data_IF_658670839194
#
_entry.id   IF_658670839194
#
_cell.length_a   1.000
_cell.length_b   1.000
_cell.length_c   1.000
_cell.angle_alpha   90.00
_cell.angle_beta   90.00
_cell.angle_gamma   90.00
#
_symmetry.space_group_name_H-M   'P 1'
#
loop_
_entity.id
_entity.type
_entity.pdbx_description
1 polymer ?
#
# COMPACT_ATOMS: atom_id res chain seq x y z
N UNK A 1 -55.05 31.69 -18.57
CA UNK A 1 -54.65 31.85 -19.68
C UNK A 1 -53.59 31.49 -20.04
N UNK A 2 -53.65 31.40 -21.57
CA UNK A 2 -52.72 30.56 -22.84
C UNK A 2 -51.64 30.00 -22.11
N UNK A 3 -51.19 28.84 -22.88
CA UNK A 3 -50.79 28.35 -24.31
C UNK A 3 -49.43 28.39 -24.37
N UNK A 4 -48.41 27.60 -24.76
CA UNK A 4 -47.76 26.91 -25.92
C UNK A 4 -46.92 26.79 -25.59
N UNK A 5 -45.87 25.28 -26.47
CA UNK A 5 -45.66 25.30 -27.17
C UNK A 5 -44.66 25.01 -28.27
N UNK A 6 -43.59 24.75 -27.71
CA UNK A 6 -42.44 24.53 -28.79
C UNK A 6 -41.27 23.26 -28.93
N UNK A 7 -40.83 22.17 -28.98
CA UNK A 7 -40.20 21.73 -30.34
C UNK A 7 -38.98 21.49 -29.68
N UNK A 8 -38.44 20.25 -29.93
CA UNK A 8 -37.06 19.77 -29.71
C UNK A 8 -36.35 20.65 -31.21
N UNK A 9 -35.06 21.30 -31.09
CA UNK A 9 -33.69 21.24 -32.18
C UNK A 9 -33.10 19.64 -32.14
N UNK A 10 -33.00 19.52 -33.24
CA UNK A 10 -31.93 18.78 -33.55
C UNK A 10 -30.50 19.09 -33.60
N UNK A 11 -29.32 18.57 -32.88
CA UNK A 11 -28.06 19.17 -33.09
C UNK A 11 -27.34 19.51 -32.44
N UNK A 12 -26.75 19.03 -31.03
CA UNK A 12 -25.87 19.72 -30.50
C UNK A 12 -24.82 18.85 -30.51
N UNK A 13 -23.38 18.74 -30.81
CA UNK A 13 -21.76 18.49 -30.81
C UNK A 13 -21.86 18.97 -28.98
N UNK A 14 -21.87 18.09 -28.17
CA UNK A 14 -21.05 18.45 -27.12
C UNK A 14 -19.62 18.13 -26.98
N UNK A 15 -18.78 19.33 -26.79
CA UNK A 15 -17.76 19.80 -25.46
C UNK A 15 -18.03 19.65 -24.38
N UNK A 16 -16.93 19.22 -23.70
CA UNK A 16 -17.58 18.54 -21.97
C UNK A 16 -17.74 19.35 -21.30
N UNK A 17 -18.96 18.97 -20.69
CA UNK A 17 -19.43 20.08 -19.51
C UNK A 17 -18.66 20.29 -18.16
N UNK A 18 -17.91 21.29 -18.29
CA UNK A 18 -18.18 22.07 -16.82
C UNK A 18 -19.06 22.39 -16.31
N UNK A 19 -18.82 22.10 -14.70
CA UNK A 19 -20.41 23.05 -14.24
C UNK A 19 -21.35 21.76 -13.82
N UNK A 20 -20.63 21.01 -12.70
CA UNK A 20 -22.04 20.43 -11.78
C UNK A 20 -20.92 20.62 -10.56
N UNK A 21 -20.98 21.94 -10.11
CA UNK A 21 -20.51 22.23 -8.32
C UNK A 21 -20.81 22.08 -7.37
N UNK A 22 -20.58 20.48 -6.59
CA UNK A 22 -21.44 19.90 -6.01
C UNK A 22 -21.56 20.77 -4.27
N UNK A 23 -22.57 20.59 -3.57
CA UNK A 23 -22.69 21.30 -2.38
C UNK A 23 -21.68 20.87 -1.38
N UNK A 24 -20.23 21.31 -1.42
CA UNK A 24 -18.96 21.07 -0.13
C UNK A 24 -18.63 22.23 0.43
N UNK A 25 -19.02 23.07 0.20
CA UNK A 25 -19.13 24.73 0.50
C UNK A 25 -20.55 24.49 1.90
N UNK A 26 -20.17 24.13 3.24
CA UNK A 26 -21.04 24.66 4.14
C UNK A 26 -20.32 23.67 5.47
N UNK A 27 -19.18 23.39 5.96
CA UNK A 27 -19.06 23.43 7.60
C UNK A 27 -17.12 23.55 8.07
N UNK A 28 -16.82 24.40 7.78
CA UNK A 28 -15.49 24.42 8.76
C UNK A 28 -16.03 23.61 10.08
N UNK A 29 -14.81 22.76 10.45
CA UNK A 29 -14.30 22.87 11.51
C UNK A 29 -13.10 21.58 11.71
N UNK A 30 -11.96 22.50 11.73
CA UNK A 30 -10.98 21.66 12.42
C UNK A 30 -9.90 19.90 12.54
N UNK A 31 -9.47 20.55 12.45
CA UNK A 31 -7.51 19.87 12.55
C UNK A 31 -7.08 19.33 11.36
N UNK A 32 -5.67 19.46 11.54
CA UNK A 32 -5.41 18.84 10.12
C UNK A 32 -5.08 17.78 10.06
N UNK A 33 -6.06 16.86 9.14
CA UNK A 33 -5.56 15.66 8.66
C UNK A 33 -4.66 15.91 7.67
N UNK A 34 -3.62 15.69 7.41
CA UNK A 34 -2.37 15.28 7.23
C UNK A 34 -2.78 14.97 5.97
N UNK A 35 -1.60 15.32 4.36
CA UNK A 35 -2.07 14.95 3.43
C UNK A 35 -1.56 12.94 2.93
N UNK A 36 -2.44 12.21 3.72
CA UNK A 36 -1.62 11.28 3.72
C UNK A 36 -2.54 9.95 2.49
N UNK A 37 -2.05 9.52 1.51
CA UNK A 37 -2.35 8.85 0.62
C UNK A 37 -1.91 7.09 1.06
N UNK A 38 -3.34 6.91 1.88
CA UNK A 38 -3.29 5.53 1.89
C UNK A 38 -3.20 4.37 0.94
N UNK A 39 -2.22 3.37 0.77
CA UNK A 39 -2.14 2.20 -0.09
C UNK A 39 -2.71 0.89 0.31
N UNK A 40 -3.57 0.22 -0.16
CA UNK A 40 -3.62 -0.92 0.15
C UNK A 40 -3.81 -2.55 -0.32
N UNK A 41 -3.90 -3.08 -0.13
CA UNK A 41 -3.41 -4.64 -1.00
C UNK A 41 -4.95 -4.86 -1.16
N UNK A 42 -5.75 -5.31 -1.82
CA UNK A 42 -6.92 -5.89 -2.00
C UNK A 42 -6.93 -7.16 -3.52
N UNK A 43 -6.48 -8.57 -2.67
CA UNK A 43 -6.39 -9.44 -3.99
C UNK A 43 -5.55 -9.54 -5.46
N UNK A 44 -6.06 -8.96 -5.98
CA UNK A 44 -4.96 -8.50 -7.43
C UNK A 44 -5.14 -7.33 -7.68
N UNK A 45 -5.74 -6.50 -6.83
CA UNK A 45 -5.79 -4.77 -6.95
C UNK A 45 -5.22 -4.22 -6.01
N UNK A 46 -4.64 -2.89 -6.02
CA UNK A 46 -4.24 -2.39 -4.94
C UNK A 46 -5.44 -0.93 -4.77
N UNK A 47 -5.97 -0.92 -3.33
CA UNK A 47 -6.75 0.45 -3.33
C UNK A 47 -5.90 1.64 -2.71
N UNK A 48 -5.86 3.08 -3.03
CA UNK A 48 -5.75 3.89 -2.93
C UNK A 48 -6.49 4.86 -2.44
N UNK A 49 -6.86 5.96 -1.06
CA UNK A 49 -7.50 6.65 -0.44
C UNK A 49 -6.23 8.01 -0.58
N UNK A 50 -7.29 9.00 -0.67
CA UNK A 50 -6.71 10.50 0.06
C UNK A 50 -7.94 11.30 -0.41
N UNK A 51 -7.50 12.80 0.24
CA UNK A 51 -8.49 13.34 0.46
C UNK A 51 -8.75 14.01 -1.19
N UNK A 52 -9.72 14.53 -1.70
CA UNK A 52 -9.96 15.25 -2.68
C UNK A 52 -8.50 15.95 -3.34
N UNK A 53 -7.94 15.75 -4.06
CA UNK A 53 -6.92 16.15 -4.69
C UNK A 53 -6.54 16.42 -6.39
N UNK A 54 -6.87 17.51 -7.20
CA UNK A 54 -6.79 17.38 -8.74
C UNK A 54 -5.77 16.36 -9.00
N UNK A 55 -4.27 16.83 -8.44
CA UNK A 55 -3.34 16.32 -8.78
C UNK A 55 -3.04 14.91 -9.02
N UNK A 56 -3.60 14.58 -7.73
CA UNK A 56 -3.13 12.55 -7.24
C UNK A 56 -4.28 12.41 -8.29
N UNK A 57 -5.94 12.62 -8.37
CA UNK A 57 -6.48 12.00 -9.28
C UNK A 57 -5.61 11.92 -11.13
N UNK A 58 -5.14 13.10 -11.44
CA UNK A 58 -4.33 13.69 -13.09
C UNK A 58 -3.48 12.06 -12.63
N UNK A 59 -2.47 12.29 -11.93
CA UNK A 59 -1.58 11.07 -11.51
C UNK A 59 -2.14 9.89 -11.64
N UNK A 60 -3.37 8.87 -10.93
CA UNK A 60 -4.10 7.57 -11.25
C UNK A 60 -4.12 7.71 -12.60
N UNK A 61 -5.21 8.26 -13.26
CA UNK A 61 -5.52 8.57 -14.61
C UNK A 61 -4.27 8.06 -15.48
N UNK A 62 -2.98 8.69 -15.20
CA UNK A 62 -1.98 8.45 -16.23
C UNK A 62 -1.78 6.54 -16.43
N UNK A 63 -1.80 6.04 -14.75
CA UNK A 63 -1.82 4.46 -14.60
C UNK A 63 -3.02 3.52 -15.90
N UNK A 64 -2.62 2.91 -16.25
CA UNK A 64 -3.48 1.88 -17.33
C UNK A 64 -4.59 1.12 -16.40
N UNK A 65 -5.83 0.83 -16.07
CA UNK A 65 -6.53 -0.27 -15.94
C UNK A 65 -7.30 0.60 -14.27
N UNK A 66 -7.22 2.05 -14.34
CA UNK A 66 -7.44 2.28 -13.10
C UNK A 66 -8.79 2.07 -12.89
N UNK A 67 -9.91 1.90 -11.78
CA UNK A 67 -11.01 2.29 -11.49
C UNK A 67 -11.19 3.28 -10.15
N UNK A 68 -12.24 3.77 -10.22
CA UNK A 68 -13.39 4.37 -9.14
C UNK A 68 -14.12 3.83 -8.48
N UNK A 69 -14.26 3.96 -6.92
CA UNK A 69 -15.05 2.86 -6.07
C UNK A 69 -15.57 3.98 -5.14
N UNK A 70 -17.38 4.05 -5.82
CA UNK A 70 -17.34 5.34 -4.94
C UNK A 70 -18.25 5.38 -3.66
N UNK A 71 -18.32 3.85 -3.67
CA UNK A 71 -18.89 3.54 -2.04
C UNK A 71 -17.80 3.94 -0.67
N UNK A 72 -16.52 3.03 -1.39
CA UNK A 72 -15.51 3.18 -0.35
C UNK A 72 -14.47 4.76 -0.61
N UNK A 73 -15.09 5.37 -1.37
CA UNK A 73 -14.33 6.67 -2.22
C UNK A 73 -12.87 6.16 -2.27
N UNK A 74 -12.49 5.26 -2.93
CA UNK A 74 -11.25 5.19 -3.09
C UNK A 74 -10.93 4.87 -4.86
N UNK A 75 -9.84 4.64 -4.99
CA UNK A 75 -8.92 4.43 -6.53
C UNK A 75 -8.39 2.67 -6.27
N UNK A 76 -8.49 1.63 -7.67
CA UNK A 76 -8.15 1.02 -7.69
C UNK A 76 -7.21 0.37 -8.77
N UNK A 77 -5.92 0.29 -8.84
CA UNK A 77 -5.24 -0.14 -9.76
C UNK A 77 -4.84 -1.56 -10.04
N UNK A 78 -4.52 -2.44 -10.90
CA UNK A 78 -3.94 -3.49 -10.94
C UNK A 78 -2.75 -3.87 -10.26
N UNK A 79 -2.38 -4.98 -9.36
CA UNK A 79 -1.03 -4.90 -8.71
C UNK A 79 -0.11 -5.16 -9.07
N UNK A 80 -0.02 -5.74 -10.46
CA UNK A 80 1.42 -5.62 -11.71
C UNK A 80 1.68 -4.09 -11.87
N UNK A 81 0.81 -2.88 -11.74
CA UNK A 81 1.52 -1.49 -11.64
C UNK A 81 1.75 -1.09 -10.48
N UNK A 82 2.26 -1.15 -9.30
CA UNK A 82 2.63 -1.04 -8.07
C UNK A 82 4.00 -0.23 -8.57
N UNK A 83 5.28 -0.56 -9.37
CA UNK A 83 6.32 0.32 -9.35
C UNK A 83 5.75 1.21 -10.63
N UNK A 84 4.80 1.26 -11.44
CA UNK A 84 4.66 2.61 -11.99
C UNK A 84 3.76 3.47 -10.80
N UNK A 85 2.75 2.89 -9.88
CA UNK A 85 2.35 3.87 -9.06
C UNK A 85 3.33 4.73 -8.04
N UNK A 86 4.23 4.01 -7.54
CA UNK A 86 5.19 4.01 -6.60
C UNK A 86 6.16 5.31 -7.36
N UNK A 87 6.51 5.34 -8.52
CA UNK A 87 7.11 6.07 -9.62
C UNK A 87 6.19 7.53 -9.79
N UNK A 88 5.17 7.04 -9.97
CA UNK A 88 3.98 8.48 -10.29
C UNK A 88 4.21 9.06 -8.91
N UNK A 89 3.76 8.89 -7.75
CA UNK A 89 3.94 9.63 -6.43
C UNK A 89 5.15 9.59 -5.93
N UNK A 90 6.53 9.72 -6.30
CA UNK A 90 8.04 9.62 -5.90
C UNK A 90 7.60 11.31 -5.61
N UNK A 91 7.90 11.53 -4.34
CA UNK A 91 8.00 12.87 -3.49
C UNK A 91 7.15 12.93 -2.35
N UNK A 92 5.84 12.35 -2.90
CA UNK A 92 4.68 12.20 -2.19
C UNK A 92 4.38 11.34 -0.64
N UNK A 93 3.64 12.17 0.66
CA UNK A 93 3.88 11.36 1.69
C UNK A 93 3.00 9.94 1.46
N UNK A 94 3.64 8.84 0.92
CA UNK A 94 2.65 7.69 0.91
C UNK A 94 2.94 6.52 2.12
N UNK A 95 1.73 6.40 2.72
CA UNK A 95 1.09 5.12 3.54
C UNK A 95 0.94 3.75 3.02
N UNK A 96 2.28 3.09 2.88
CA UNK A 96 1.83 1.40 1.97
C UNK A 96 1.67 0.62 3.43
N UNK A 97 0.40 0.07 3.26
CA UNK A 97 0.20 -1.61 3.92
C UNK A 97 1.71 -1.92 3.84
N UNK A 98 2.09 -2.75 4.93
CA UNK A 98 2.69 -3.24 5.10
C UNK A 98 3.02 -4.77 4.84
N UNK A 99 1.89 -4.96 4.59
CA UNK A 99 1.54 -6.75 3.54
C UNK A 99 1.78 -5.91 2.48
N UNK A 100 1.67 -5.31 1.67
CA UNK A 100 2.33 -5.00 0.27
C UNK A 100 3.69 -5.40 0.04
N UNK A 101 4.28 -5.19 1.24
CA UNK A 101 5.90 -5.63 1.48
C UNK A 101 6.18 -6.70 1.75
N UNK A 102 5.57 -7.24 2.13
CA UNK A 102 5.37 -9.06 2.77
C UNK A 102 4.71 -9.86 1.78
N UNK A 103 4.32 -9.63 0.94
CA UNK A 103 3.99 -10.64 -0.35
C UNK A 103 5.26 -11.65 -0.97
N UNK A 104 6.53 -11.18 -1.39
CA UNK A 104 7.51 -11.64 -1.49
C UNK A 104 8.13 -12.79 -0.01
N UNK A 105 8.17 -12.39 1.15
CA UNK A 105 8.30 -13.02 2.20
C UNK A 105 7.15 -14.57 2.23
N UNK A 106 5.89 -13.60 2.38
CA UNK A 106 5.26 -15.24 2.42
C UNK A 106 5.06 -16.84 1.15
N UNK A 107 5.34 -15.53 -0.16
CA UNK A 107 5.62 -16.45 -1.38
C UNK A 107 6.74 -17.04 -1.09
N UNK A 108 7.77 -16.80 -0.72
CA UNK A 108 8.84 -17.60 -0.23
C UNK A 108 8.97 -18.80 0.98
N UNK A 109 8.30 -18.34 2.18
CA UNK A 109 8.10 -18.87 3.02
C UNK A 109 7.12 -20.24 2.60
N UNK A 110 5.84 -19.98 1.56
CA UNK A 110 5.31 -21.49 0.98
C UNK A 110 6.06 -22.30 0.16
N UNK A 111 7.18 -21.64 -0.85
CA UNK A 111 7.81 -22.31 -1.63
C UNK A 111 8.78 -23.15 -0.66
N UNK A 112 9.56 -22.74 0.42
CA UNK A 112 10.38 -23.25 1.40
C UNK A 112 9.53 -24.62 1.88
N UNK A 113 8.11 -24.58 1.82
CA UNK A 113 7.03 -25.81 2.25
C UNK A 113 7.02 -25.15 4.16
N UNK A 114 7.20 -24.14 4.71
CA UNK A 114 7.59 -23.83 5.86
C UNK A 114 5.81 -23.80 6.71
N UNK A 115 5.41 -24.38 7.90
CA UNK A 115 4.26 -24.54 8.46
C UNK A 115 3.63 -23.45 8.57
N UNK A 116 2.14 -23.22 8.55
CA UNK A 116 1.00 -22.61 8.05
C UNK A 116 1.42 -21.54 9.49
N UNK A 117 1.41 -22.59 10.51
CA UNK A 117 1.88 -21.72 11.90
C UNK A 117 3.11 -20.76 11.55
N UNK A 118 4.19 -21.32 10.92
CA UNK A 118 5.27 -20.84 11.35
C UNK A 118 5.03 -19.07 10.03
N UNK A 119 4.84 -19.24 9.03
CA UNK A 119 4.33 -18.72 8.24
C UNK A 119 3.87 -17.16 8.51
N UNK A 120 2.27 -17.65 9.71
CA UNK A 120 1.98 -16.59 10.37
C UNK A 120 2.40 -16.05 10.97
N UNK A 121 3.24 -16.19 11.85
CA UNK A 121 4.63 -15.99 12.84
C UNK A 121 5.79 -15.42 12.30
N UNK A 122 6.20 -15.38 11.04
CA UNK A 122 6.97 -14.86 10.42
C UNK A 122 6.41 -13.88 9.67
N UNK A 123 5.11 -13.62 8.92
CA UNK A 123 4.45 -12.57 8.71
C UNK A 123 4.03 -11.71 9.79
N UNK A 124 3.87 -12.25 11.06
CA UNK A 124 3.06 -11.34 12.41
C UNK A 124 4.21 -10.37 12.38
N UNK A 125 5.46 -10.83 12.89
CA UNK A 125 7.07 -10.26 13.37
C UNK A 125 7.26 -9.43 12.58
N UNK A 126 7.59 -9.30 10.92
CA UNK A 126 7.48 -8.41 9.62
C UNK A 126 6.61 -7.30 10.11
N UNK A 127 5.50 -7.41 9.99
CA UNK A 127 4.30 -6.77 9.39
C UNK A 127 4.45 -5.55 11.06
N UNK A 128 4.46 -6.30 12.50
CA UNK A 128 4.36 -5.60 13.18
C UNK A 128 5.84 -4.46 13.50
N UNK A 129 7.03 -5.36 12.71
CA UNK A 129 8.43 -4.54 12.75
C UNK A 129 8.06 -2.50 11.80
N UNK A 130 7.54 -3.40 10.93
CA UNK A 130 7.37 -2.52 9.85
C UNK A 130 6.27 -1.29 10.45
N UNK A 131 4.99 -1.57 10.97
CA UNK A 131 4.17 -0.83 11.91
C UNK A 131 4.50 0.18 13.02
N UNK A 132 5.84 -0.55 13.68
CA UNK A 132 6.43 0.28 14.95
C UNK A 132 7.46 1.00 14.20
N UNK A 133 8.39 0.67 13.05
CA UNK A 133 9.56 1.53 12.52
C UNK A 133 8.82 2.31 11.77
N UNK A 134 7.26 2.34 11.16
CA UNK A 134 6.99 3.36 9.77
C UNK A 134 7.96 3.72 8.72
N UNK A 135 8.90 2.89 8.63
CA UNK A 135 10.17 2.91 7.69
C UNK A 135 9.57 1.65 6.30
N UNK A 136 10.15 2.32 5.54
CA UNK A 136 10.21 1.39 3.93
C UNK A 136 11.28 0.86 4.25
N UNK A 137 10.44 -0.75 3.84
CA UNK A 137 11.35 -2.23 4.58
C UNK A 137 12.66 -1.93 3.42
N UNK A 138 12.81 -1.42 2.83
CA UNK A 138 14.46 -1.09 2.19
C UNK A 138 14.98 -0.14 2.76
N UNK A 139 14.97 0.84 3.73
CA UNK A 139 14.91 1.98 4.47
C UNK A 139 15.61 1.49 5.56
N UNK A 140 15.54 0.33 6.13
CA UNK A 140 15.63 -0.15 7.44
C UNK A 140 16.68 -0.37 7.76
N UNK A 141 17.69 0.01 9.04
CA UNK A 141 19.01 -0.21 9.24
C UNK A 141 18.90 -1.29 10.11
N UNK A 142 19.99 -1.93 10.19
CA UNK A 142 20.31 -2.85 11.74
C UNK A 142 19.73 -2.25 12.65
N UNK A 143 20.04 -1.07 12.83
CA UNK A 143 19.99 -0.28 14.85
C UNK A 143 18.35 0.01 14.84
N UNK A 144 17.57 -0.07 13.69
CA UNK A 144 16.03 -0.23 14.04
C UNK A 144 15.51 -1.90 13.99
N UNK A 145 16.18 -2.77 13.64
CA UNK A 145 15.97 -4.04 14.13
C UNK A 145 16.47 -4.38 15.83
N UNK A 146 17.60 -3.86 16.13
CA UNK A 146 17.49 -3.87 17.78
C UNK A 146 16.54 -3.65 18.24
N UNK A 147 15.76 -1.89 17.90
CA UNK A 147 15.51 -1.30 18.70
C UNK A 147 14.08 -1.94 18.77
N UNK A 148 13.63 -2.59 17.62
CA UNK A 148 12.32 -3.48 17.55
C UNK A 148 12.90 -4.33 18.77
N UNK A 149 13.73 -5.07 19.09
CA UNK A 149 14.09 -6.27 19.42
C UNK A 149 13.92 -5.96 21.05
N UNK A 150 14.66 -4.51 21.21
CA UNK A 150 14.74 -4.41 22.72
C UNK A 150 13.38 -4.16 23.24
N UNK A 151 12.57 -3.41 22.32
CA UNK A 151 10.76 -2.90 22.54
C UNK A 151 10.12 -4.39 22.85
N UNK A 152 10.63 -5.43 22.21
CA UNK A 152 10.06 -6.47 22.49
C UNK A 152 10.10 -7.41 23.75
N UNK A 153 11.46 -7.30 24.28
CA UNK A 153 11.70 -7.69 25.82
C UNK A 153 11.01 -7.03 26.84
N UNK A 154 11.30 -5.00 26.35
CA UNK A 154 11.42 -4.01 27.67
C UNK A 154 9.54 -3.99 27.71
N UNK A 155 9.04 -3.89 26.60
CA UNK A 155 7.21 -3.27 26.20
C UNK A 155 6.46 -4.42 26.59
N UNK A 156 6.64 -5.70 25.48
CA UNK A 156 6.38 -6.74 25.66
C UNK A 156 6.74 -7.95 26.80
N UNK A 157 7.65 -8.08 27.41
CA UNK A 157 8.03 -9.06 28.02
C UNK A 157 7.88 -10.45 27.63
N UNK A 158 9.15 -9.75 25.80
CA UNK A 158 8.32 -10.97 25.28
C UNK A 158 9.24 -12.28 25.30
N UNK A 159 8.82 -13.55 26.00
CA UNK A 159 9.64 -15.11 26.43
C UNK A 159 10.64 -15.34 25.16
N UNK A 160 11.68 -15.78 25.67
CA UNK A 160 12.89 -16.40 24.54
C UNK A 160 12.50 -16.76 23.46
N UNK A 161 11.17 -17.50 23.87
CA UNK A 161 10.56 -18.17 22.21
C UNK A 161 10.30 -17.69 21.47
N UNK A 162 9.17 -16.38 21.57
CA UNK A 162 9.01 -15.16 20.88
C UNK A 162 10.09 -14.61 20.04
N UNK A 163 11.41 -13.78 20.86
CA UNK A 163 12.26 -13.38 20.66
C UNK A 163 12.89 -14.03 19.36
N UNK A 164 13.32 -15.16 19.87
CA UNK A 164 14.13 -16.06 18.82
C UNK A 164 13.03 -16.14 17.37
N UNK A 165 12.07 -16.55 17.12
CA UNK A 165 10.92 -16.42 16.34
C UNK A 165 10.90 -14.81 15.53
N UNK A 166 11.13 -13.57 16.40
CA UNK A 166 11.22 -12.54 15.26
C UNK A 166 12.33 -12.46 15.14
N UNK A 167 13.53 -12.68 15.38
CA UNK A 167 15.17 -12.95 15.06
C UNK A 167 15.41 -13.47 13.82
N UNK A 168 14.11 -14.37 14.12
CA UNK A 168 14.74 -15.35 12.48
C UNK A 168 13.70 -14.64 11.82
N UNK A 169 12.94 -14.83 11.89
CA UNK A 169 11.52 -13.80 11.10
C UNK A 169 11.96 -12.75 10.48
N UNK A 170 12.76 -12.16 10.80
CA UNK A 170 13.57 -10.35 10.67
C UNK A 170 14.90 -10.75 9.74
N UNK A 171 15.47 -11.75 10.34
CA UNK A 171 16.84 -12.46 9.35
C UNK A 171 16.32 -12.99 8.60
N UNK A 172 15.08 -13.66 8.33
CA UNK A 172 14.90 -14.36 7.14
C UNK A 172 14.45 -13.27 5.96
N UNK A 173 13.63 -12.28 6.23
CA UNK A 173 13.07 -11.39 5.61
C UNK A 173 14.78 -10.21 5.16
N UNK A 174 14.77 -9.43 6.07
CA UNK A 174 16.28 -8.54 5.84
C UNK A 174 17.63 -8.97 5.02
N UNK A 175 17.90 -10.21 5.52
CA UNK A 175 19.18 -11.12 5.25
C UNK A 175 18.84 -11.92 3.80
N UNK A 176 17.42 -12.50 3.54
CA UNK A 176 18.02 -13.78 2.66
C UNK A 176 16.53 -12.84 1.35
N UNK A 177 15.29 -12.57 1.69
CA UNK A 177 14.63 -12.17 0.67
C UNK A 177 14.87 -10.85 0.06
N UNK A 178 15.20 -9.58 1.16
CA UNK A 178 15.65 -8.39 0.54
C UNK A 178 16.84 -8.24 -0.51
N UNK A 179 18.05 -9.07 0.27
CA UNK A 179 19.14 -9.04 -0.19
C UNK A 179 19.42 -10.02 -1.60
N UNK A 180 18.23 -10.87 -1.81
CA UNK A 180 18.16 -11.62 -2.90
C UNK A 180 17.33 -10.26 -4.43
N UNK A 181 16.98 -9.27 -4.25
CA UNK A 181 16.29 -8.79 -4.60
C UNK A 181 17.37 -7.34 -5.39
N UNK A 182 18.00 -7.24 -4.38
CA UNK A 182 19.59 -6.62 -4.83
C UNK A 182 20.36 -7.42 -5.97
N UNK A 183 20.43 -8.43 -5.68
CA UNK A 183 21.48 -9.57 -6.35
C UNK A 183 20.95 -10.04 -7.47
N UNK A 184 19.60 -9.84 -7.87
CA UNK A 184 18.94 -10.49 -9.01
C UNK A 184 19.32 -10.49 -10.35
N UNK A 185 21.08 -10.31 -10.35
CA UNK A 185 21.74 -10.58 -11.73
C UNK A 185 21.81 -12.43 -11.46
N UNK A 186 22.01 -12.93 -10.47
CA UNK A 186 22.35 -14.38 -10.24
C UNK A 186 21.19 -15.07 -9.83
N UNK A 187 20.97 -15.85 -10.58
CA UNK A 187 20.12 -17.29 -10.29
C UNK A 187 20.40 -18.35 -9.27
N UNK A 188 21.24 -18.13 -8.35
CA UNK A 188 21.16 -18.76 -7.36
C UNK A 188 20.27 -20.29 -7.48
N UNK A 189 21.28 -21.29 -7.91
CA UNK A 189 20.13 -22.79 -7.73
C UNK A 189 19.20 -22.65 -6.23
N UNK A 190 18.34 -23.17 -6.63
CA UNK A 190 17.36 -23.19 -5.54
C UNK A 190 17.95 -24.69 -4.97
N UNK A 191 18.21 -24.39 -3.79
CA UNK A 191 19.03 -25.45 -2.89
C UNK A 191 17.56 -25.57 -1.74
N UNK A 192 16.73 -27.07 -2.27
CA UNK A 192 15.76 -27.23 -1.74
C UNK A 192 16.49 -28.55 -0.45
N UNK A 193 16.29 -27.86 0.83
CA UNK A 193 16.71 -28.77 1.69
C UNK A 193 15.48 -29.54 2.15
#
# INVERSE_FOLDING_TARGET
>A
MIKDGEVRPEGCICEPCSDIIPKWKDREVRIGREEMIEVKRDEERIRISFPYNPNYITKIKTIAGYRWHPEERCWSVPYSKLETLLSVFDGENLVIDPIIHLDELKKELVLRKYSQRTVKLYLYHNKEFLEVSKKNPYAVSDEDIRDYLYHLVNDREASASTLNTAINALKFYYGEILKQRSDRGRIRSCRLY
#
